data_IF_158823291401
#
_entry.id   IF_158823291401
#
_cell.length_a   1.000
_cell.length_b   1.000
_cell.length_c   1.000
_cell.angle_alpha   90.00
_cell.angle_beta   90.00
_cell.angle_gamma   90.00
#
_symmetry.space_group_name_H-M   'P 1'
#
loop_
_entity.id
_entity.type
_entity.pdbx_description
1 polymer ?
#
# COMPACT_ATOMS: atom_id res chain seq x y z
N UNK A 1 -15.99 10.04 3.42
CA UNK A 1 -14.29 9.51 3.61
C UNK A 1 -14.00 8.64 4.60
N UNK A 2 -13.30 7.69 3.82
CA UNK A 2 -12.94 6.16 4.75
C UNK A 2 -11.86 5.94 4.60
N UNK A 3 -11.11 5.13 5.75
CA UNK A 3 -9.54 4.59 5.40
C UNK A 3 -9.51 3.22 5.41
N UNK A 4 -8.60 2.94 4.72
CA UNK A 4 -8.15 1.41 4.94
C UNK A 4 -6.71 1.38 5.34
N UNK A 5 -6.49 0.28 6.02
CA UNK A 5 -5.16 -0.47 5.80
C UNK A 5 -4.45 -1.51 5.02
N UNK A 6 -3.48 -1.53 4.55
CA UNK A 6 -3.50 -2.27 3.46
C UNK A 6 -1.76 -2.45 3.35
N UNK A 7 -1.41 -3.65 2.54
CA UNK A 7 0.11 -3.81 2.65
C UNK A 7 0.34 -4.39 0.54
N UNK A 8 1.77 -4.09 0.53
CA UNK A 8 1.96 -4.27 -0.87
C UNK A 8 3.17 -4.91 -1.20
N UNK A 9 3.36 -5.61 -1.48
CA UNK A 9 4.25 -6.41 -1.55
C UNK A 9 5.86 -6.44 -2.86
N UNK A 10 6.52 -5.00 -2.66
CA UNK A 10 7.31 -5.02 -3.52
C UNK A 10 8.48 -5.43 -3.89
N UNK A 11 8.43 -6.90 -4.76
CA UNK A 11 9.09 -8.13 -4.88
C UNK A 11 10.69 -7.52 -5.67
N UNK A 12 10.47 -6.59 -6.58
CA UNK A 12 11.76 -6.26 -7.08
C UNK A 12 12.59 -5.49 -6.11
N UNK A 13 12.37 -5.17 -5.00
CA UNK A 13 12.80 -4.81 -3.50
C UNK A 13 13.13 -5.68 -2.89
N UNK A 14 12.47 -6.71 -2.13
CA UNK A 14 12.42 -7.77 -1.61
C UNK A 14 11.93 -6.95 -0.37
N UNK A 15 10.73 -6.49 -0.27
CA UNK A 15 10.67 -5.91 0.82
C UNK A 15 8.50 -5.88 0.90
N UNK A 16 7.80 -5.72 1.66
CA UNK A 16 6.45 -5.08 1.81
C UNK A 16 6.65 -4.18 2.37
N UNK A 17 5.61 -3.17 2.48
CA UNK A 17 5.24 -1.62 2.22
C UNK A 17 3.81 -1.60 2.97
N UNK A 18 3.32 -1.26 4.25
CA UNK A 18 2.23 -1.03 4.82
C UNK A 18 2.12 0.41 4.80
N UNK A 19 0.31 0.48 4.47
CA UNK A 19 0.24 1.64 3.92
C UNK A 19 -1.30 1.88 4.37
N UNK A 20 -1.71 3.76 4.85
CA UNK A 20 -3.22 3.51 4.56
C UNK A 20 -3.27 4.21 3.80
N UNK A 21 -4.69 3.72 3.38
CA UNK A 21 -5.43 5.05 1.87
C UNK A 21 -6.44 5.10 2.40
N UNK A 22 -6.57 6.88 2.26
CA UNK A 22 -8.16 7.60 2.43
C UNK A 22 -8.87 7.25 1.10
N UNK A 23 -10.20 7.29 1.60
CA UNK A 23 -11.06 6.66 0.43
C UNK A 23 -12.36 7.44 0.01
N UNK A 24 -12.71 7.82 -0.91
CA UNK A 24 -14.52 7.75 -0.56
C UNK A 24 -14.85 7.03 -1.86
N UNK A 25 -16.18 6.28 -1.78
CA UNK A 25 -17.11 5.30 -2.54
C UNK A 25 -17.84 6.09 -2.77
N UNK A 26 -18.12 6.42 -4.50
CA UNK A 26 -19.26 6.42 -5.46
C UNK A 26 -20.07 5.50 -6.17
N UNK A 27 -21.03 6.25 -6.80
CA UNK A 27 -22.00 5.28 -7.19
C UNK A 27 -21.45 4.55 -8.57
N UNK A 28 -19.84 5.56 -9.28
CA UNK A 28 -19.31 4.76 -10.20
C UNK A 28 -17.85 4.39 -9.75
N UNK A 29 -17.29 4.11 -8.79
CA UNK A 29 -16.47 3.59 -8.12
C UNK A 29 -15.54 4.40 -7.17
N UNK A 30 -14.37 3.92 -6.50
CA UNK A 30 -13.81 4.28 -5.61
C UNK A 30 -12.84 5.41 -6.12
N UNK A 31 -12.64 6.46 -5.13
CA UNK A 31 -11.40 7.38 -5.48
C UNK A 31 -10.25 7.25 -4.68
N UNK A 32 -9.55 6.85 -4.19
CA UNK A 32 -8.34 7.46 -3.58
C UNK A 32 -7.82 8.72 -3.47
N UNK A 33 -8.09 9.04 -2.32
CA UNK A 33 -7.22 10.81 -2.23
C UNK A 33 -5.81 10.80 -1.38
N UNK A 34 -5.72 9.77 -0.66
CA UNK A 34 -4.93 10.12 0.44
C UNK A 34 -4.17 8.32 0.28
N UNK A 35 -2.49 8.40 -0.11
CA UNK A 35 -1.81 7.29 0.08
C UNK A 35 -0.83 7.52 1.00
N UNK A 36 -0.54 6.47 2.41
CA UNK A 36 0.28 7.45 3.32
C UNK A 36 1.23 5.68 4.08
N UNK A 37 2.40 5.29 3.47
CA UNK A 37 3.30 4.30 3.52
C UNK A 37 3.30 4.70 5.38
N UNK A 38 3.48 3.62 6.24
CA UNK A 38 3.72 3.64 7.34
C UNK A 38 4.77 2.71 7.52
N UNK A 39 4.96 1.56 6.99
CA UNK A 39 6.14 0.70 7.81
C UNK A 39 6.81 0.05 6.47
N UNK A 40 8.05 -0.55 6.13
CA UNK A 40 8.63 -0.87 5.66
C UNK A 40 9.14 -2.16 6.30
N UNK A 41 8.90 -3.69 5.31
CA UNK A 41 9.48 -5.13 5.95
C UNK A 41 10.53 -5.07 5.42
N UNK A 42 11.33 -5.72 5.15
CA UNK A 42 12.70 -6.24 4.12
C UNK A 42 12.39 -7.43 4.21
N UNK A 43 12.19 -8.32 3.13
CA UNK A 43 12.05 -9.96 3.10
C UNK A 43 13.36 -10.13 2.91
N UNK A 44 13.99 -11.66 3.35
CA UNK A 44 14.49 -12.57 2.59
C UNK A 44 14.24 -12.72 1.25
N UNK A 45 15.30 -12.59 0.19
CA UNK A 45 14.69 -13.05 -1.12
C UNK A 45 14.48 -14.60 -1.06
N UNK A 46 14.80 -15.67 -0.72
CA UNK A 46 14.32 -16.72 -0.64
C UNK A 46 13.70 -17.31 0.08
N UNK A 47 13.53 -17.35 1.43
CA UNK A 47 12.40 -17.51 2.52
C UNK A 47 11.13 -16.89 2.27
N UNK A 48 11.43 -15.64 1.77
CA UNK A 48 10.71 -14.58 2.34
C UNK A 48 10.31 -13.92 3.83
N UNK A 49 11.14 -14.58 4.86
CA UNK A 49 11.22 -14.48 5.73
C UNK A 49 11.33 -13.50 6.47
N UNK A 50 10.44 -12.30 7.33
CA UNK A 50 10.80 -11.15 7.87
C UNK A 50 11.79 -10.91 8.41
N UNK A 51 13.18 -9.37 7.83
CA UNK A 51 14.10 -9.50 8.41
C UNK A 51 14.56 -8.43 9.10
N UNK A 52 13.96 -7.23 9.09
CA UNK A 52 13.48 -6.09 9.32
C UNK A 52 12.49 -5.62 9.36
N UNK A 53 11.93 -4.60 10.00
CA UNK A 53 10.77 -3.48 9.75
C UNK A 53 11.28 -2.22 10.11
N UNK A 54 10.99 -1.01 9.60
CA UNK A 54 11.40 0.04 9.87
C UNK A 54 10.19 0.83 9.47
N UNK A 55 10.06 2.25 10.46
CA UNK A 55 8.79 3.03 10.01
C UNK A 55 9.37 4.23 8.77
N UNK A 56 8.20 4.51 8.27
CA UNK A 56 8.62 5.84 7.33
C UNK A 56 8.01 6.86 7.88
N UNK A 57 8.89 7.79 8.06
CA UNK A 57 8.72 8.96 8.67
C UNK A 57 9.15 10.63 8.00
N UNK A 58 10.22 9.99 6.97
CA UNK A 58 10.40 11.30 6.23
C UNK A 58 9.29 11.28 4.97
N UNK A 59 9.35 13.06 4.47
CA UNK A 59 8.21 13.07 3.39
C UNK A 59 8.93 12.74 2.66
N UNK A 60 10.30 12.36 1.71
CA UNK A 60 10.67 11.83 0.23
C UNK A 60 10.38 10.33 0.51
N UNK A 61 10.84 9.65 2.08
CA UNK A 61 10.62 8.66 2.11
C UNK A 61 9.06 8.16 1.35
N UNK A 62 8.01 8.80 1.95
CA UNK A 62 6.35 7.97 1.48
C UNK A 62 6.15 8.73 0.51
N UNK A 63 6.91 10.26 -0.33
CA UNK A 63 6.76 10.40 -1.91
C UNK A 63 7.14 9.17 -2.65
N UNK A 64 8.45 8.52 -2.49
CA UNK A 64 8.92 7.54 -3.24
C UNK A 64 8.46 6.57 -2.91
N UNK A 65 7.60 5.72 -1.90
CA UNK A 65 7.19 4.47 -1.72
C UNK A 65 5.48 5.08 -2.20
N UNK A 66 5.21 5.85 -2.17
CA UNK A 66 3.61 6.44 -3.00
C UNK A 66 3.69 6.02 -4.53
N UNK A 67 4.74 6.78 -5.10
CA UNK A 67 5.08 6.63 -6.64
C UNK A 67 5.73 4.99 -7.32
N UNK A 68 6.17 4.33 -6.26
CA UNK A 68 6.69 2.90 -6.19
C UNK A 68 4.92 2.45 -6.60
N UNK A 69 4.48 2.73 -5.32
CA UNK A 69 3.09 1.90 -5.53
C UNK A 69 2.17 2.11 -6.58
N UNK A 70 1.77 3.05 -7.20
CA UNK A 70 1.33 3.57 -8.39
C UNK A 70 1.50 2.96 -9.28
N UNK A 71 2.84 3.04 -9.75
CA UNK A 71 4.04 1.86 -10.90
C UNK A 71 3.43 0.77 -10.29
N UNK A 72 3.00 -0.18 -8.96
CA UNK A 72 3.34 -1.38 -9.81
C UNK A 72 1.84 -1.62 -9.76
N UNK A 73 0.92 -1.00 -10.21
CA UNK A 73 -0.54 -1.40 -10.39
C UNK A 73 -1.10 -1.50 -8.89
N UNK A 74 -0.80 -2.02 -8.22
CA UNK A 74 -1.54 -2.45 -6.73
C UNK A 74 -2.62 -1.38 -5.95
N UNK A 75 -2.66 -0.02 -6.75
CA UNK A 75 -3.39 0.79 -6.43
C UNK A 75 -5.07 0.65 -7.23
N UNK A 76 -4.94 0.25 -8.21
CA UNK A 76 -6.34 -0.56 -8.74
C UNK A 76 -6.82 -1.56 -8.16
N UNK A 77 -5.55 -2.84 -7.66
CA UNK A 77 -6.02 -3.94 -6.73
C UNK A 77 -7.17 -3.41 -5.83
N UNK A 78 -6.50 -2.57 -5.21
CA UNK A 78 -6.67 -1.74 -3.72
C UNK A 78 -8.38 -1.29 -4.06
N UNK A 79 -8.64 -0.28 -5.00
CA UNK A 79 -9.96 -0.04 -5.96
C UNK A 79 -10.64 -1.09 -5.98
N UNK A 80 -10.01 -1.99 -6.64
CA UNK A 80 -11.47 -3.02 -6.69
C UNK A 80 -11.66 -4.18 -5.88
N UNK A 81 -10.58 -4.53 -4.85
CA UNK A 81 -11.04 -4.63 -3.35
C UNK A 81 -12.25 -3.78 -2.38
N UNK A 82 -11.60 -2.84 -2.16
CA UNK A 82 -12.93 -1.69 -2.35
C UNK A 82 -14.34 -1.43 -2.38
N UNK A 83 -14.23 -1.59 -4.17
CA UNK A 83 -15.41 -1.55 -4.52
C UNK A 83 -16.14 -2.91 -4.57
N UNK A 84 -15.09 -4.24 -4.90
CA UNK A 84 -16.33 -5.41 -4.84
C UNK A 84 -16.93 -5.53 -3.19
N UNK A 85 -16.47 -4.63 -2.55
CA UNK A 85 -16.57 -4.87 -1.10
C UNK A 85 -16.60 -6.00 -0.31
N UNK A 86 -14.98 -6.52 -0.06
CA UNK A 86 -15.07 -7.53 1.14
C UNK A 86 -15.72 -6.66 2.40
N UNK A 87 -16.74 -7.27 2.77
CA UNK A 87 -17.45 -8.86 2.36
C UNK A 87 -16.28 -10.16 3.45
N UNK A 88 -15.93 -9.63 4.47
CA UNK A 88 -15.92 -10.05 6.00
C UNK A 88 -16.58 -8.74 6.63
#
# INVERSE_FOLDING_TARGET
>A
MQQIKSSWEDRANHRRVDYSARYTRHRSGVEITVLTPTQVTFLCPTSRAELRTVGVWTTRGRDLLVEQLHSSGHLRELELRIETGLAV
#
